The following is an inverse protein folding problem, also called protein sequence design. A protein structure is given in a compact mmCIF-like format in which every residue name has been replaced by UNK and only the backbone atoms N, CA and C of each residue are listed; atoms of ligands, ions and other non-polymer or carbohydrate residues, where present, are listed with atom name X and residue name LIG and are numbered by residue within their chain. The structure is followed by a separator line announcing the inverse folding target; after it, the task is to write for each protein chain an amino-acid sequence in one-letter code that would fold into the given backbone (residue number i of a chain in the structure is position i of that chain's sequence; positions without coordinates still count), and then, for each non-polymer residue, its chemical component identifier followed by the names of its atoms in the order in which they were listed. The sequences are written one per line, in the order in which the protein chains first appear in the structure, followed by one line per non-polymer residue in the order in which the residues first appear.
data_IF_255609805209
#
_entry.id   IF_255609805209
#
_cell.length_a   1.000
_cell.length_b   1.000
_cell.length_c   1.000
_cell.angle_alpha   90.00
_cell.angle_beta   90.00
_cell.angle_gamma   90.00
#
_symmetry.space_group_name_H-M   'P 1'
#
loop_
_entity.id
_entity.type
_entity.pdbx_description
1 polymer ?
#
# COMPACT_ATOMS: atom_id res chain seq x y z
N UNK A 1 -24.39 3.58 35.51
CA UNK A 1 -23.10 2.76 35.50
C UNK A 1 -22.04 3.45 34.75
N UNK A 2 -20.77 3.18 34.63
CA UNK A 2 -19.93 3.34 33.81
C UNK A 2 -20.17 2.65 32.75
N UNK A 3 -19.18 3.64 31.25
CA UNK A 3 -19.62 3.44 30.05
C UNK A 3 -17.61 2.98 29.67
N UNK A 4 -17.69 1.92 28.98
CA UNK A 4 -16.38 1.55 28.13
C UNK A 4 -16.02 2.14 27.24
N UNK A 5 -15.07 2.10 26.50
CA UNK A 5 -14.84 2.53 24.55
C UNK A 5 -13.20 1.88 24.30
N UNK A 6 -12.92 2.55 22.92
CA UNK A 6 -12.18 2.22 22.37
C UNK A 6 -10.79 2.80 22.16
N UNK A 7 -9.51 2.25 22.37
CA UNK A 7 -8.48 3.04 22.29
C UNK A 7 -7.26 2.71 21.49
N UNK A 8 -6.31 3.14 21.10
CA UNK A 8 -4.88 2.53 20.76
C UNK A 8 -3.94 2.01 21.75
N UNK A 9 -3.49 1.44 21.42
CA UNK A 9 -1.89 0.91 22.56
C UNK A 9 -1.24 1.80 22.84
N UNK A 10 -1.17 2.24 24.29
CA UNK A 10 -1.20 3.31 24.81
C UNK A 10 -1.50 4.37 25.37
N UNK A 11 -2.67 4.64 24.92
CA UNK A 11 -3.56 5.22 25.02
C UNK A 11 -4.59 5.47 26.43
N UNK A 12 -4.89 6.36 26.74
CA UNK A 12 -5.55 6.28 27.89
C UNK A 12 -7.60 6.52 27.81
N UNK A 13 -8.07 6.39 28.68
CA UNK A 13 -9.35 6.04 28.53
C UNK A 13 -10.28 7.02 29.98
N UNK A 14 -10.89 7.50 29.73
CA UNK A 14 -11.49 7.85 31.28
C UNK A 14 -13.03 7.65 31.65
N UNK A 15 -12.87 7.00 32.72
CA UNK A 15 -14.12 5.94 33.13
C UNK A 15 -14.61 6.90 34.56
N UNK A 16 -16.29 7.05 34.07
CA UNK A 16 -16.91 7.83 35.04
C UNK A 16 -17.92 7.02 35.40
N UNK A 17 -18.58 7.29 36.65
CA UNK A 17 -20.12 6.50 37.43
C UNK A 17 -20.80 7.89 37.89
N UNK A 18 -22.05 7.58 37.72
CA UNK A 18 -22.74 8.93 38.97
C UNK A 18 -23.88 7.71 39.62
N UNK A 19 -23.38 8.24 41.57
CA UNK A 19 -24.22 7.41 42.50
C UNK A 19 -24.77 8.84 43.72
N UNK A 20 -25.93 8.13 43.79
CA UNK A 20 -26.52 8.88 44.62
C UNK A 20 -27.15 7.93 45.36
N UNK A 21 -27.66 8.60 47.13
CA UNK A 21 -28.24 7.93 48.03
C UNK A 21 -27.63 8.32 49.41
N UNK A 22 -26.45 8.80 49.34
CA UNK A 22 -25.58 9.21 50.48
C UNK A 22 -25.08 10.39 50.97
N UNK A 23 -25.23 10.60 51.61
CA UNK A 23 -24.18 12.02 51.78
C UNK A 23 -22.48 11.76 51.78
N UNK A 24 -22.13 10.80 51.89
CA UNK A 24 -20.73 10.45 52.06
C UNK A 24 -20.68 9.02 51.08
N UNK A 25 -21.02 9.10 50.18
CA UNK A 25 -20.30 8.03 49.36
C UNK A 25 -18.57 7.71 48.55
N UNK A 26 -18.35 7.02 48.88
CA UNK A 26 -16.87 6.37 48.68
C UNK A 26 -16.93 5.03 47.29
N UNK A 27 -16.07 5.67 46.62
CA UNK A 27 -15.20 4.59 45.14
C UNK A 27 -14.33 4.07 45.20
N UNK A 28 -14.32 2.73 45.11
CA UNK A 28 -12.93 1.46 44.54
C UNK A 28 -13.16 1.50 43.28
N UNK A 29 -12.25 2.02 42.45
CA UNK A 29 -12.55 1.48 41.38
C UNK A 29 -11.48 -0.02 41.19
N UNK A 30 -11.75 -0.77 40.36
CA UNK A 30 -10.73 -1.82 40.42
C UNK A 30 -11.13 -2.49 38.61
N UNK A 31 -9.62 -2.90 38.66
CA UNK A 31 -9.41 -3.13 37.30
C UNK A 31 -8.89 -4.69 37.41
N UNK A 32 -9.60 -5.87 36.25
CA UNK A 32 -9.23 -6.96 36.01
C UNK A 32 -7.74 -7.08 35.45
N UNK A 33 -7.20 -8.14 35.94
CA UNK A 33 -5.59 -8.17 35.72
C UNK A 33 -5.75 -10.02 35.00
N UNK A 34 -6.54 -10.66 34.51
CA UNK A 34 -6.75 -11.32 34.06
C UNK A 34 -6.87 -12.60 35.27
N UNK A 35 -7.11 -12.32 36.49
CA UNK A 35 -7.25 -13.54 37.42
C UNK A 35 -8.43 -13.41 38.62
N UNK A 36 -7.77 -11.91 38.58
CA UNK A 36 -8.66 -11.31 40.12
C UNK A 36 -8.40 -9.95 39.94
N UNK A 37 -9.31 -9.21 40.66
CA UNK A 37 -9.70 -7.37 40.47
C UNK A 37 -8.27 -7.18 41.76
N UNK A 38 -8.40 -6.21 41.14
CA UNK A 38 -7.38 -5.22 41.76
C UNK A 38 -7.82 -3.91 42.42
N UNK A 39 -7.48 -3.19 42.86
CA UNK A 39 -7.96 -1.62 43.26
C UNK A 39 -6.99 -0.87 42.82
N UNK A 40 -7.87 -0.01 41.71
CA UNK A 40 -6.96 0.88 41.00
C UNK A 40 -7.58 2.62 41.50
N UNK A 41 -6.52 3.65 41.33
CA UNK A 41 -6.88 5.43 41.27
C UNK A 41 -7.67 5.76 42.62
N UNK A 42 -7.89 6.21 42.75
CA UNK A 42 -8.55 7.36 44.52
C UNK A 42 -10.04 6.97 44.22
N UNK A 43 -10.48 7.34 45.72
CA UNK A 43 -11.78 7.90 46.16
C UNK A 43 -12.53 9.00 45.20
N UNK A 44 -12.86 8.63 43.93
CA UNK A 44 -13.37 9.54 43.25
C UNK A 44 -14.38 9.27 42.20
N UNK A 45 -15.95 9.61 41.96
CA UNK A 45 -16.40 9.28 40.86
C UNK A 45 -15.81 8.92 39.47
N UNK A 46 -14.88 9.41 38.94
CA UNK A 46 -13.83 9.42 38.01
C UNK A 46 -12.71 8.53 37.93
N UNK A 47 -12.18 7.78 37.28
CA UNK A 47 -10.85 7.04 36.74
C UNK A 47 -10.41 7.18 35.15
N UNK A 48 -9.38 7.60 35.84
CA UNK A 48 -8.21 7.38 33.74
C UNK A 48 -7.63 6.37 34.36
N UNK A 49 -7.70 5.55 32.86
CA UNK A 49 -6.64 4.01 33.08
C UNK A 49 -5.33 4.34 33.30
N UNK A 50 -4.83 5.75 32.47
CA UNK A 50 -3.51 5.40 32.06
C UNK A 50 -2.88 4.91 30.86
N UNK A 51 -2.05 4.87 30.49
CA UNK A 51 -1.44 4.17 29.04
C UNK A 51 -2.06 2.93 29.26
N UNK A 52 -2.99 2.26 28.51
CA UNK A 52 -2.94 0.56 28.26
C UNK A 52 -2.35 -0.56 27.00
N UNK A 53 -1.59 -1.39 27.16
CA UNK A 53 -1.27 -1.61 26.04
C UNK A 53 -2.27 -3.05 25.73
N UNK A 54 -3.50 -3.57 26.71
CA UNK A 54 -3.74 -4.27 26.45
C UNK A 54 -5.58 -4.32 26.73
N UNK A 55 -6.67 -4.63 26.12
CA UNK A 55 -8.17 -4.30 26.45
C UNK A 55 -8.52 -5.20 27.99
N UNK A 56 -8.77 -3.80 28.94
CA UNK A 56 -9.05 -4.29 30.50
C UNK A 56 -10.47 -4.16 30.59
N UNK A 57 -10.81 -4.80 31.67
CA UNK A 57 -12.08 -4.61 32.24
C UNK A 57 -11.80 -3.99 33.85
N UNK A 58 -12.91 -3.06 33.59
CA UNK A 58 -12.88 -2.12 35.10
C UNK A 58 -14.62 -2.40 35.60
N UNK A 59 -14.68 -2.24 36.71
CA UNK A 59 -15.85 -1.67 37.89
C UNK A 59 -15.65 -0.78 39.07
N UNK A 60 -16.57 -0.22 39.77
CA UNK A 60 -16.32 0.55 40.37
C UNK A 60 -17.46 0.02 41.64
N UNK A 61 -16.68 -0.32 42.99
CA UNK A 61 -17.47 -0.88 44.01
C UNK A 61 -17.42 0.55 44.91
N UNK A 62 -18.95 0.40 45.24
CA UNK A 62 -19.46 1.71 45.56
C UNK A 62 -20.05 1.75 47.07
N UNK A 63 -19.70 2.39 48.04
CA UNK A 63 -20.08 2.14 49.85
C UNK A 63 -19.94 3.83 50.05
N UNK A 64 -20.66 3.55 51.65
CA UNK A 64 -21.15 4.45 52.41
C UNK A 64 -20.85 4.27 53.67
N UNK A 65 -20.17 5.34 54.52
CA UNK A 65 -20.13 5.26 56.01
C UNK A 65 -21.18 5.17 56.57
N UNK A 66 -22.41 5.46 56.40
CA UNK A 66 -23.19 5.16 56.79
C UNK A 66 -23.87 3.44 57.33
N UNK A 67 -24.05 3.21 58.29
CA UNK A 67 -24.52 2.13 58.89
C UNK A 67 -25.74 1.62 58.01
N UNK A 68 -26.16 0.32 57.53
CA UNK A 68 -27.59 0.04 57.10
C UNK A 68 -27.33 0.48 55.49
N UNK A 69 -26.27 1.25 54.63
CA UNK A 69 -26.34 1.90 53.65
C UNK A 69 -25.69 -0.07 52.77
N UNK A 70 -26.67 -0.44 51.87
CA UNK A 70 -25.70 -1.70 50.73
C UNK A 70 -24.85 -1.37 50.20
N UNK A 71 -23.56 -2.21 50.29
CA UNK A 71 -22.55 -1.68 48.84
C UNK A 71 -23.08 -2.14 47.72
N UNK A 72 -22.48 -1.24 46.75
CA UNK A 72 -23.01 -1.90 45.27
C UNK A 72 -21.60 -1.80 44.34
N UNK A 73 -21.79 -2.47 43.79
CA UNK A 73 -20.77 -3.01 42.67
C UNK A 73 -21.82 -2.63 40.78
N UNK A 74 -20.65 -2.17 40.09
CA UNK A 74 -21.13 -1.32 39.01
C UNK A 74 -21.07 -2.15 38.12
N UNK A 75 -22.05 -2.14 37.16
CA UNK A 75 -21.37 -3.56 36.05
C UNK A 75 -20.10 -3.48 35.30
N UNK A 76 -19.52 -4.59 34.73
CA UNK A 76 -18.41 -4.38 34.13
C UNK A 76 -18.17 -3.67 33.23
N UNK A 77 -16.79 -3.25 32.81
CA UNK A 77 -17.04 -1.90 31.49
C UNK A 77 -16.05 -2.38 31.00
N UNK A 78 -15.45 -2.35 29.74
CA UNK A 78 -14.37 -2.93 28.90
C UNK A 78 -13.37 -2.24 28.47
N UNK A 79 -12.54 -1.67 28.56
CA UNK A 79 -11.72 -0.47 27.29
C UNK A 79 -10.93 -1.34 26.41
N UNK A 80 -11.34 -1.43 25.33
CA UNK A 80 -10.64 -2.29 24.34
C UNK A 80 -9.43 -1.35 23.84
N UNK A 81 -7.96 -2.21 23.95
CA UNK A 81 -7.35 -1.80 23.29
C UNK A 81 -6.69 -2.62 22.18
N UNK A 82 -7.22 -1.36 20.78
CA UNK A 82 -6.85 -2.03 18.98
C UNK A 82 -4.94 -1.39 19.08
N UNK A 83 -4.49 -2.53 18.39
CA UNK A 83 -3.04 -2.37 18.34
C UNK A 83 -2.90 -1.39 16.72
N UNK A 84 -2.09 -0.57 16.99
CA UNK A 84 -1.75 0.28 15.96
C UNK A 84 -1.86 -0.22 14.37
N UNK A 85 -1.63 0.75 13.41
CA UNK A 85 -2.13 -0.10 11.78
C UNK A 85 -0.51 -0.15 11.45
N UNK A 86 -0.19 -1.29 11.20
CA UNK A 86 1.16 -1.66 10.55
C UNK A 86 1.44 -1.90 9.38
N UNK A 87 2.31 -1.23 8.20
CA UNK A 87 1.98 -2.38 6.95
C UNK A 87 3.47 -2.91 6.92
N UNK A 88 3.27 -4.42 6.82
CA UNK A 88 4.47 -5.30 6.95
C UNK A 88 4.75 -5.83 5.34
N UNK A 89 4.07 -5.55 4.43
CA UNK A 89 4.43 -5.52 2.64
C UNK A 89 4.39 -4.01 2.23
N UNK A 90 5.22 -3.67 1.78
CA UNK A 90 5.11 -2.08 1.25
C UNK A 90 4.53 -2.79 -0.24
N UNK A 91 3.81 -1.93 -0.84
CA UNK A 91 3.72 -2.30 -2.31
C UNK A 91 5.07 -1.76 -3.49
N UNK A 92 5.06 -2.25 -4.47
CA UNK A 92 6.68 -2.47 -5.16
C UNK A 92 6.21 -2.02 -6.54
N UNK A 93 7.56 -0.85 -7.10
CA UNK A 93 6.83 -1.17 -8.70
C UNK A 93 7.58 -1.37 -9.50
N UNK A 94 7.46 -1.54 -11.09
CA UNK A 94 7.79 -1.67 -12.10
C UNK A 94 7.59 -1.42 -13.13
N UNK A 95 8.25 -2.10 -14.48
CA UNK A 95 7.96 -1.24 -15.64
C UNK A 95 7.18 -2.09 -16.53
N UNK A 96 6.34 -1.03 -17.45
CA UNK A 96 5.45 -1.73 -18.48
C UNK A 96 5.83 -1.00 -19.68
N UNK A 97 4.93 -1.24 -20.61
CA UNK A 97 5.61 -0.52 -22.19
C UNK A 97 3.82 0.52 -22.35
N UNK A 98 3.74 1.66 -22.63
CA UNK A 98 2.80 2.48 -23.67
C UNK A 98 1.32 1.80 -23.27
N UNK A 99 0.49 2.09 -22.41
CA UNK A 99 -1.18 1.69 -22.67
C UNK A 99 -1.10 0.24 -21.61
N UNK A 100 0.21 -0.44 -21.25
CA UNK A 100 0.11 -1.23 -20.34
C UNK A 100 -0.81 -1.32 -18.79
N UNK A 101 -0.66 -1.91 -17.88
CA UNK A 101 -1.29 -1.80 -16.71
C UNK A 101 -0.10 -2.32 -15.73
N UNK A 102 -0.38 -1.97 -14.19
CA UNK A 102 0.45 -2.82 -13.01
C UNK A 102 -0.68 -3.16 -12.47
N UNK A 103 0.07 -4.40 -11.50
CA UNK A 103 -0.53 -4.14 -10.41
C UNK A 103 -0.08 -3.86 -8.79
N UNK A 104 -0.61 -3.43 -8.09
CA UNK A 104 -0.20 -2.73 -6.79
C UNK A 104 -0.60 -3.30 -5.88
N UNK A 105 -0.08 -4.23 -4.36
CA UNK A 105 -0.27 -4.65 -3.46
C UNK A 105 0.07 -4.38 -1.85
N UNK A 106 -0.36 -4.22 -1.07
CA UNK A 106 -0.08 -3.85 0.36
C UNK A 106 -0.52 -4.87 1.20
N UNK A 107 0.19 -4.96 2.42
CA UNK A 107 -0.24 -5.87 3.66
C UNK A 107 -0.20 -5.21 4.85
N UNK A 108 -1.16 -4.80 5.73
CA UNK A 108 -1.60 -3.77 6.47
C UNK A 108 -1.86 -4.95 7.49
N UNK A 109 -1.77 -4.62 8.72
CA UNK A 109 -2.18 -5.41 10.21
C UNK A 109 -2.79 -4.26 11.40
N UNK A 110 -3.20 -4.70 12.30
CA UNK A 110 -3.31 -3.92 13.68
C UNK A 110 -4.70 -3.53 14.20
N UNK A 111 -5.61 -2.65 13.80
CA UNK A 111 -7.08 -2.17 13.67
C UNK A 111 -7.86 -3.78 12.99
N UNK A 112 -8.85 -3.84 13.46
CA UNK A 112 -9.58 -5.13 12.81
C UNK A 112 -10.87 -3.96 11.93
N UNK A 113 -10.65 -2.92 11.72
CA UNK A 113 -11.68 -2.39 10.77
C UNK A 113 -10.02 -1.20 10.02
N UNK A 114 -9.72 -2.23 9.28
CA UNK A 114 -8.62 -1.04 8.42
C UNK A 114 -9.15 -0.99 7.09
N UNK A 115 -8.68 0.49 6.51
CA UNK A 115 -9.52 1.14 5.42
C UNK A 115 -8.40 1.59 4.73
N UNK A 116 -8.68 1.25 3.03
CA UNK A 116 -7.14 1.58 2.01
C UNK A 116 -8.02 2.56 1.25
N UNK A 117 -6.79 3.43 0.84
CA UNK A 117 -7.14 4.45 -0.40
C UNK A 117 -5.89 4.71 -0.82
N UNK A 118 -6.22 4.34 -2.17
CA UNK A 118 -4.39 4.53 -2.96
C UNK A 118 -5.15 5.59 -3.32
N UNK A 119 -3.48 6.73 -4.26
CA UNK A 119 -3.54 7.96 -4.44
C UNK A 119 -2.35 7.96 -5.19
N UNK A 120 -2.59 8.28 -6.39
CA UNK A 120 -1.53 8.88 -7.17
C UNK A 120 -1.11 10.27 -7.20
N UNK A 121 0.38 10.79 -7.83
CA UNK A 121 0.75 12.03 -7.72
C UNK A 121 0.73 12.79 -9.08
N UNK A 122 0.00 13.92 -9.30
CA UNK A 122 -0.61 13.90 -10.21
C UNK A 122 0.72 15.26 -11.12
N UNK A 123 1.84 15.07 -10.80
CA UNK A 123 3.25 16.32 -10.56
C UNK A 123 3.22 17.60 -9.57
N UNK A 124 2.33 17.21 -8.75
CA UNK A 124 2.29 18.70 -8.07
C UNK A 124 1.55 18.37 -6.37
N UNK A 125 0.62 17.39 -6.63
CA UNK A 125 -0.07 17.10 -5.43
C UNK A 125 -0.84 15.37 -5.44
N UNK A 126 -0.73 14.44 -3.96
CA UNK A 126 -1.41 13.52 -4.19
C UNK A 126 -2.93 13.78 -4.03
N UNK A 127 -3.49 12.99 -5.33
CA UNK A 127 -4.96 12.86 -5.81
C UNK A 127 -5.69 11.32 -5.35
N UNK A 128 -6.52 11.48 -4.67
CA UNK A 128 -7.28 10.12 -4.10
C UNK A 128 -7.58 9.63 -5.51
N UNK A 129 -6.99 8.45 -5.88
CA UNK A 129 -8.43 7.41 -7.53
C UNK A 129 -9.77 6.98 -6.13
N UNK A 130 -10.36 7.79 -7.19
CA UNK A 130 -12.02 7.09 -6.93
C UNK A 130 -12.23 5.76 -6.95
N UNK A 131 -12.91 5.31 -5.82
CA UNK A 131 -12.68 3.41 -5.93
C UNK A 131 -11.69 2.19 -5.77
N UNK A 132 -10.18 2.78 -5.74
CA UNK A 132 -9.36 2.37 -5.29
C UNK A 132 -9.11 2.40 -3.79
N UNK A 133 -10.33 1.23 -3.06
CA UNK A 133 -10.09 1.61 -1.21
C UNK A 133 -9.59 -0.17 -1.02
N UNK A 134 -9.09 -0.81 -1.72
CA UNK A 134 -8.95 -2.10 -1.41
C UNK A 134 -7.30 -2.70 -1.23
N UNK A 135 -6.52 -3.90 -0.49
CA UNK A 135 -5.45 -3.39 -0.22
C UNK A 135 -4.52 -3.99 -1.33
N UNK A 136 -5.35 -4.22 -2.77
CA UNK A 136 -4.91 -4.19 -4.18
C UNK A 136 -5.37 -3.43 -5.52
N UNK A 137 -4.42 -2.81 -5.92
CA UNK A 137 -4.75 -2.00 -7.20
C UNK A 137 -4.34 -2.04 -8.07
N UNK A 138 -5.17 -2.02 -9.41
CA UNK A 138 -4.86 -2.07 -10.75
C UNK A 138 -4.65 -0.76 -11.18
N UNK A 139 -3.45 -0.03 -11.95
CA UNK A 139 -3.71 1.58 -12.28
C UNK A 139 -4.42 1.24 -13.76
N UNK A 140 -4.57 0.68 -14.48
CA UNK A 140 -5.34 0.72 -15.64
C UNK A 140 -4.16 1.05 -16.70
N UNK A 141 -4.24 1.40 -18.13
CA UNK A 141 -3.84 1.53 -18.69
C UNK A 141 -2.69 2.87 -18.92
N UNK A 142 -1.55 2.93 -18.52
CA UNK A 142 -0.59 3.98 -18.37
C UNK A 142 0.14 4.42 -19.50
N UNK A 143 0.25 6.15 -20.08
CA UNK A 143 0.81 6.18 -20.69
C UNK A 143 2.02 6.99 -20.38
N UNK A 144 2.02 6.90 -19.42
CA UNK A 144 3.71 7.64 -18.28
C UNK A 144 4.38 7.75 -17.39
N UNK A 145 5.12 7.49 -16.56
CA UNK A 145 5.64 7.19 -15.32
C UNK A 145 4.66 7.81 -14.48
N UNK A 146 4.00 7.07 -13.37
CA UNK A 146 3.40 7.34 -12.46
C UNK A 146 4.11 7.00 -10.99
N UNK A 147 3.83 7.72 -9.96
CA UNK A 147 3.68 7.64 -8.58
C UNK A 147 2.56 7.18 -7.89
N UNK A 148 1.99 6.76 -7.18
CA UNK A 148 1.41 5.80 -6.19
C UNK A 148 1.98 5.59 -4.75
N UNK A 149 0.81 5.67 -4.08
CA UNK A 149 1.10 5.23 -2.26
C UNK A 149 -0.07 5.13 -2.11
N UNK A 150 -0.27 4.12 -0.92
CA UNK A 150 -1.55 3.46 -0.35
C UNK A 150 -1.71 4.22 1.13
N UNK A 151 -2.81 5.21 1.09
CA UNK A 151 -3.37 5.88 2.54
C UNK A 151 -3.84 4.63 3.30
N UNK A 152 -3.57 4.46 4.46
CA UNK A 152 -4.38 2.79 5.21
C UNK A 152 -4.97 3.66 6.43
N UNK A 153 -5.91 3.54 7.18
CA UNK A 153 -6.80 4.23 8.34
C UNK A 153 -7.48 3.15 8.59
N UNK A 154 -7.96 3.16 9.98
CA UNK A 154 -8.91 2.53 10.73
C UNK A 154 -10.49 3.62 11.00
N UNK A 155 -11.42 2.81 11.28
CA UNK A 155 -12.30 3.59 11.46
C UNK A 155 -12.80 3.58 12.92
N UNK A 156 -12.21 2.59 13.98
CA UNK A 156 -11.81 3.18 15.43
C UNK A 156 -10.80 4.02 15.99
N UNK A 157 -11.65 4.83 16.89
CA UNK A 157 -10.74 6.03 17.67
C UNK A 157 -9.80 5.84 18.21
N UNK A 158 -8.58 6.69 17.65
CA UNK A 158 -7.70 6.46 18.29
C UNK A 158 -6.16 5.88 17.59
N UNK A 159 -6.59 5.03 16.55
CA UNK A 159 -5.50 4.03 15.48
C UNK A 159 -4.93 5.41 15.11
N UNK A 160 -3.56 5.30 14.78
CA UNK A 160 -2.74 6.20 13.87
C UNK A 160 -2.78 6.00 12.42
N UNK A 161 -3.29 6.87 11.76
CA UNK A 161 -3.18 6.49 10.11
C UNK A 161 -1.56 6.55 9.46
N UNK A 162 -1.58 5.55 8.41
CA UNK A 162 -0.16 5.40 8.13
C UNK A 162 -0.45 5.39 6.63
N UNK A 163 0.59 6.25 5.97
CA UNK A 163 1.30 6.04 4.05
C UNK A 163 1.74 5.19 4.21
N UNK A 164 1.94 4.24 3.09
CA UNK A 164 2.66 3.13 2.73
C UNK A 164 4.02 4.34 1.81
N UNK A 165 5.01 3.41 1.61
CA UNK A 165 6.39 3.93 1.10
C UNK A 165 5.94 4.78 -0.29
N UNK A 166 6.23 5.42 -1.66
CA UNK A 166 6.12 5.89 -2.48
C UNK A 166 6.35 4.64 -3.30
N UNK A 167 5.36 4.73 -4.48
CA UNK A 167 6.10 3.15 -5.54
C UNK A 167 5.66 3.98 -6.73
N UNK A 168 6.56 3.65 -7.80
CA UNK A 168 7.27 4.47 -9.26
C UNK A 168 6.75 3.10 -10.09
N UNK A 169 5.72 3.69 -11.13
CA UNK A 169 5.21 2.60 -12.01
C UNK A 169 5.68 3.15 -13.42
N UNK A 170 7.39 2.84 -13.73
CA UNK A 170 7.65 3.51 -15.01
C UNK A 170 7.21 3.08 -16.19
N UNK A 171 6.83 3.81 -17.17
CA UNK A 171 6.00 3.70 -17.96
C UNK A 171 7.25 3.88 -19.35
N UNK A 172 7.57 2.72 -20.31
CA UNK A 172 8.55 2.78 -21.13
C UNK A 172 7.98 3.07 -22.76
N UNK A 173 8.23 3.71 -23.58
CA UNK A 173 7.70 3.65 -24.65
C UNK A 173 7.91 2.24 -25.33
N UNK A 174 6.94 2.48 -26.16
CA UNK A 174 7.14 1.59 -27.77
C UNK A 174 8.21 1.09 -28.29
N UNK A 175 8.55 0.11 -29.16
CA UNK A 175 9.61 0.70 -29.85
C UNK A 175 9.09 0.61 -30.88
N UNK A 176 9.70 1.77 -31.96
CA UNK A 176 9.37 2.02 -33.47
C UNK A 176 10.30 2.45 -34.37
N UNK A 177 10.11 2.55 -35.51
CA UNK A 177 11.17 2.90 -36.23
C UNK A 177 10.60 3.85 -37.01
N UNK A 178 11.98 4.65 -37.46
CA UNK A 178 11.86 6.08 -37.45
C UNK A 178 12.54 6.15 -39.15
N UNK A 179 13.65 4.98 -38.93
CA UNK A 179 14.31 5.02 -40.46
C UNK A 179 14.17 3.40 -41.03
N UNK A 180 13.56 3.20 -42.15
CA UNK A 180 13.45 1.77 -42.47
C UNK A 180 14.51 1.63 -43.51
N UNK A 181 15.49 0.66 -43.61
CA UNK A 181 16.17 -0.11 -43.80
C UNK A 181 15.76 0.12 -45.99
N UNK A 182 16.74 0.83 -46.48
CA UNK A 182 17.11 0.98 -47.93
C UNK A 182 17.97 -0.26 -48.86
N UNK A 183 17.20 -0.33 -49.54
CA UNK A 183 17.86 -1.44 -50.37
C UNK A 183 18.37 -0.26 -51.60
N UNK A 184 19.29 -1.06 -52.61
CA UNK A 184 19.73 0.07 -53.78
C UNK A 184 20.24 -1.29 -54.41
N UNK A 185 20.66 -1.03 -55.84
CA UNK A 185 21.57 -1.53 -56.93
C UNK A 185 22.93 -1.70 -56.82
N UNK A 186 23.37 -3.03 -56.61
CA UNK A 186 24.82 -3.13 -56.62
C UNK A 186 25.37 -4.02 -57.98
N UNK A 187 26.54 -4.39 -58.84
CA UNK A 187 27.30 -5.15 -59.34
C UNK A 187 27.30 -6.22 -59.26
N UNK A 188 27.29 -7.28 -59.68
CA UNK A 188 27.57 -8.96 -59.00
C UNK A 188 28.78 -9.18 -58.57
N UNK A 189 29.16 -9.30 -56.83
CA UNK A 189 30.07 -9.35 -56.44
C UNK A 189 29.85 -7.76 -55.42
N UNK A 190 29.40 -6.83 -55.62
CA UNK A 190 29.40 -5.75 -54.56
C UNK A 190 28.56 -6.18 -53.19
N UNK A 191 28.84 -5.30 -52.43
CA UNK A 191 27.81 -5.22 -51.18
C UNK A 191 27.06 -3.97 -51.04
N UNK A 192 26.21 -3.88 -49.97
CA UNK A 192 25.50 -3.26 -49.58
C UNK A 192 25.28 -2.89 -47.99
N UNK A 193 25.17 -1.58 -47.77
CA UNK A 193 25.40 -1.04 -46.02
C UNK A 193 23.74 -0.74 -45.87
N UNK A 194 23.10 -2.11 -45.09
CA UNK A 194 21.85 -1.48 -44.57
C UNK A 194 22.13 -0.93 -43.11
N UNK A 195 20.61 -0.21 -42.78
CA UNK A 195 21.00 0.37 -41.70
C UNK A 195 19.58 0.85 -41.15
N UNK A 196 18.76 0.79 -40.06
CA UNK A 196 17.65 0.88 -39.75
C UNK A 196 17.65 1.64 -38.56
N UNK A 197 16.80 3.11 -37.89
CA UNK A 197 17.06 3.67 -36.81
C UNK A 197 15.98 3.62 -36.11
N UNK A 198 15.86 2.66 -34.60
CA UNK A 198 14.62 2.30 -34.07
C UNK A 198 14.64 3.03 -32.62
N UNK A 199 13.45 3.60 -31.48
CA UNK A 199 13.74 3.94 -30.75
C UNK A 199 12.51 4.03 -29.76
N UNK A 200 12.72 3.65 -28.48
CA UNK A 200 11.45 3.38 -27.35
C UNK A 200 11.94 2.82 -26.39
N UNK A 201 12.61 1.38 -26.55
CA UNK A 201 12.51 0.93 -25.46
C UNK A 201 14.53 1.38 -25.18
N UNK A 202 14.57 0.98 -23.46
CA UNK A 202 15.92 1.41 -23.20
C UNK A 202 17.10 0.37 -23.97
N UNK A 203 16.32 -0.79 -23.84
CA UNK A 203 17.24 -2.16 -24.55
C UNK A 203 16.94 -2.85 -25.96
N UNK A 204 17.23 -2.01 -27.06
CA UNK A 204 16.52 -2.28 -28.49
C UNK A 204 17.81 -4.23 -28.75
N UNK A 205 17.07 -4.61 -29.59
CA UNK A 205 17.93 -5.98 -30.25
C UNK A 205 17.83 -5.90 -31.45
N UNK A 206 18.08 -6.14 -32.50
CA UNK A 206 18.31 -5.92 -33.60
C UNK A 206 18.90 -7.65 -34.65
N UNK A 207 17.76 -8.22 -35.53
CA UNK A 207 17.87 -9.52 -35.93
C UNK A 207 17.95 -9.55 -37.30
N UNK A 208 18.92 -9.14 -38.11
CA UNK A 208 18.95 -9.36 -39.35
C UNK A 208 18.46 -10.76 -39.92
N UNK A 209 18.05 -10.50 -41.37
CA UNK A 209 17.16 -11.85 -41.87
C UNK A 209 17.42 -11.31 -43.19
N UNK A 210 18.30 -12.69 -44.11
CA UNK A 210 18.17 -12.55 -45.60
C UNK A 210 17.14 -13.68 -45.77
N UNK A 211 16.65 -13.41 -47.13
CA UNK A 211 15.12 -14.38 -47.91
C UNK A 211 16.23 -15.48 -48.84
N UNK A 212 16.86 -16.55 -48.82
CA UNK A 212 16.86 -17.81 -49.37
C UNK A 212 15.77 -18.53 -50.32
N UNK A 213 14.47 -18.14 -50.26
CA UNK A 213 13.26 -19.83 -50.37
C UNK A 213 13.00 -19.41 -48.98
N UNK A 214 13.48 -19.38 -48.02
CA UNK A 214 13.06 -19.62 -46.51
C UNK A 214 13.84 -17.86 -45.78
N UNK A 215 13.34 -17.36 -44.30
CA UNK A 215 14.14 -16.05 -43.77
C UNK A 215 15.18 -16.98 -42.77
N UNK A 216 16.80 -16.68 -43.06
CA UNK A 216 17.60 -17.62 -42.32
C UNK A 216 18.68 -15.69 -41.77
N UNK A 217 18.69 -16.45 -40.37
CA UNK A 217 19.21 -15.44 -39.57
C UNK A 217 20.50 -14.66 -40.34
N UNK A 218 21.09 -13.47 -40.01
CA UNK A 218 22.65 -12.43 -40.97
C UNK A 218 22.64 -12.12 -39.78
N UNK A 219 24.48 -11.74 -40.05
CA UNK A 219 24.42 -10.60 -38.83
C UNK A 219 24.75 -10.58 -37.46
N UNK A 220 24.99 -9.75 -36.81
CA UNK A 220 24.61 -9.72 -35.72
C UNK A 220 24.11 -8.66 -34.70
N UNK A 221 23.51 -8.32 -33.58
CA UNK A 221 22.97 -7.45 -32.96
C UNK A 221 22.65 -5.95 -33.20
N UNK A 222 22.69 -5.47 -34.12
CA UNK A 222 23.39 -4.07 -34.56
C UNK A 222 21.90 -3.71 -35.45
N UNK A 223 22.34 -2.14 -35.37
CA UNK A 223 20.96 -1.48 -35.88
C UNK A 223 21.74 -1.40 -37.73
N UNK A 224 23.19 -2.05 -37.96
CA UNK A 224 23.64 -1.49 -39.28
C UNK A 224 24.41 -3.00 -39.36
N UNK A 225 23.76 -3.38 -40.89
CA UNK A 225 24.47 -5.05 -41.17
C UNK A 225 24.96 -4.53 -43.16
N UNK A 226 26.34 -5.37 -43.57
CA UNK A 226 26.72 -5.35 -44.21
C UNK A 226 26.18 -6.48 -45.01
N UNK A 227 25.88 -6.48 -46.65
CA UNK A 227 25.37 -7.79 -46.84
C UNK A 227 26.48 -8.36 -47.32
N UNK A 228 27.45 -8.06 -47.46
CA UNK A 228 28.89 -8.62 -47.87
C UNK A 228 28.38 -9.25 -49.61
N UNK A 229 29.31 -10.02 -50.54
CA UNK A 229 29.54 -9.73 -51.80
C UNK A 229 28.18 -10.42 -52.22
N UNK A 230 27.66 -9.74 -53.09
CA UNK A 230 25.89 -10.16 -53.77
C UNK A 230 26.31 -10.92 -55.03
N UNK A 231 25.33 -12.11 -55.34
CA UNK A 231 25.65 -12.39 -56.55
C UNK A 231 24.29 -12.58 -57.45
N UNK A 232 23.20 -12.61 -56.76
CA UNK A 232 22.05 -12.84 -56.95
C UNK A 232 21.02 -11.41 -56.37
N UNK A 233 19.84 -10.68 -56.60
CA UNK A 233 18.93 -10.28 -55.77
C UNK A 233 18.41 -11.10 -54.47
N UNK A 234 18.62 -10.43 -53.18
CA UNK A 234 18.48 -10.83 -52.47
C UNK A 234 17.47 -9.69 -51.51
N UNK A 235 16.49 -10.18 -50.23
CA UNK A 235 15.79 -9.59 -49.58
C UNK A 235 15.79 -9.88 -48.39
N UNK A 236 16.16 -8.87 -47.61
CA UNK A 236 16.47 -8.77 -45.90
C UNK A 236 15.57 -7.65 -45.55
N UNK A 237 15.24 -8.20 -44.13
CA UNK A 237 14.75 -7.42 -42.95
C UNK A 237 15.24 -7.32 -41.82
N UNK A 238 14.58 -6.53 -40.77
CA UNK A 238 14.89 -6.36 -39.38
C UNK A 238 13.74 -6.91 -38.33
N UNK A 239 14.32 -7.17 -37.33
CA UNK A 239 12.98 -7.44 -36.14
C UNK A 239 13.75 -6.65 -35.20
#
# INVERSE_FOLDING_TARGET
QPVGGDIRTGGSFDISVLASGSPDIHYQWQAFNGSSWVVVGTDAPNYNTGALTSTTNYRVFINADESGCEDVYSTEVVVNVAPDISISAQPTGGSICTGGNFDLSVVASGSPSIQYQWERFNGTTWESIVGANSPMYNTGALTGTTQYRVFVSATQNGCEDVYSAIVIVTVTPDISISVQPVGGAICTGGNLDLSVVASGSPDIHYQWQAFNGSWSVVGSDSPNYNTGALTSTTNYRVF
#
